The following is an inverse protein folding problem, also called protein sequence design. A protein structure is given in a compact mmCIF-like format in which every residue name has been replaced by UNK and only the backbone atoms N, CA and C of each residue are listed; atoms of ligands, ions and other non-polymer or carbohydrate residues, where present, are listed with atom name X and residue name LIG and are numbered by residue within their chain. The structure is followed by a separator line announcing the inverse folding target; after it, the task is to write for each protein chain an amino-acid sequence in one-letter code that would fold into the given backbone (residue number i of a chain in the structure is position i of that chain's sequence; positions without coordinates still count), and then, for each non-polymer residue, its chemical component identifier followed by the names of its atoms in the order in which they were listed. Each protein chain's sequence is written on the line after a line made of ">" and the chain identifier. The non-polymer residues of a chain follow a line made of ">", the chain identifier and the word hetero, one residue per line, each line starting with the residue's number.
data_IF_487735257615
#
_entry.id   IF_487735257615
#
_cell.length_a   1.000
_cell.length_b   1.000
_cell.length_c   1.000
_cell.angle_alpha   90.00
_cell.angle_beta   90.00
_cell.angle_gamma   90.00
#
_symmetry.space_group_name_H-M   'P 1'
#
loop_
_entity.id
_entity.type
_entity.pdbx_description
1 polymer ?
#
# COMPACT_ATOMS: atom_id res chain seq x y z
N UNK A 1 22.60 -16.67 -35.03
CA UNK A 1 21.52 -15.77 -34.97
C UNK A 1 20.66 -16.09 -34.33
N UNK A 2 20.54 -14.74 -32.82
CA UNK A 2 19.72 -14.97 -31.91
C UNK A 2 19.40 -13.16 -31.65
N UNK A 3 18.00 -13.15 -32.39
CA UNK A 3 17.99 -11.00 -32.58
C UNK A 3 16.50 -11.17 -31.73
N UNK A 4 15.66 -12.20 -31.12
CA UNK A 4 14.25 -11.97 -30.73
C UNK A 4 14.49 -11.78 -28.84
N UNK A 5 15.24 -11.10 -28.24
CA UNK A 5 15.31 -11.26 -27.01
C UNK A 5 15.39 -9.57 -26.72
N UNK A 6 15.57 -8.83 -27.35
CA UNK A 6 15.86 -7.32 -26.60
C UNK A 6 15.01 -6.57 -26.94
N UNK A 7 13.63 -6.84 -27.97
CA UNK A 7 12.27 -6.15 -27.73
C UNK A 7 11.94 -5.83 -26.82
N UNK A 8 11.32 -7.17 -26.25
CA UNK A 8 10.70 -6.95 -25.16
C UNK A 8 10.86 -6.28 -23.82
N UNK A 9 12.08 -6.20 -23.72
CA UNK A 9 12.63 -5.71 -22.55
C UNK A 9 12.50 -3.98 -22.45
N UNK A 10 12.96 -3.44 -23.69
CA UNK A 10 12.56 -2.27 -24.30
C UNK A 10 10.84 -1.79 -24.22
N UNK A 11 10.43 -2.62 -24.58
CA UNK A 11 8.90 -2.36 -24.04
C UNK A 11 8.14 -2.11 -22.30
N UNK A 12 9.14 -3.21 -21.78
CA UNK A 12 8.57 -2.54 -20.62
C UNK A 12 9.28 -1.66 -19.56
N UNK A 13 10.67 -1.27 -20.08
CA UNK A 13 11.19 -0.20 -19.75
C UNK A 13 10.55 0.81 -19.73
N UNK A 14 9.95 1.03 -21.41
CA UNK A 14 9.47 2.30 -21.69
C UNK A 14 7.87 2.56 -21.15
N UNK A 15 7.18 1.07 -20.92
CA UNK A 15 6.27 1.50 -20.14
C UNK A 15 6.25 1.99 -18.84
N UNK A 16 7.66 1.32 -17.83
CA UNK A 16 7.80 1.71 -16.35
C UNK A 16 8.17 3.21 -16.72
N UNK A 17 9.13 3.94 -17.74
CA UNK A 17 9.60 5.11 -17.30
C UNK A 17 8.05 6.09 -17.70
N UNK A 18 7.25 5.81 -18.42
CA UNK A 18 6.58 6.71 -18.83
C UNK A 18 5.15 6.54 -17.54
N UNK A 19 5.06 4.98 -17.19
CA UNK A 19 3.91 5.09 -15.90
C UNK A 19 4.35 5.42 -14.52
N UNK A 20 5.76 5.36 -14.46
CA UNK A 20 6.31 5.79 -13.02
C UNK A 20 7.50 6.85 -13.23
N UNK A 21 7.77 6.91 -14.02
CA UNK A 21 9.07 8.85 -14.31
C UNK A 21 8.58 9.52 -14.95
N UNK A 22 7.49 9.84 -15.53
CA UNK A 22 6.89 11.24 -16.47
C UNK A 22 5.69 11.62 -14.95
N UNK A 23 6.12 12.96 -14.76
CA UNK A 23 4.99 13.02 -13.63
C UNK A 23 3.67 13.58 -14.47
N UNK A 24 2.95 13.01 -13.48
CA UNK A 24 1.16 13.93 -12.93
C UNK A 24 2.00 15.63 -12.58
N UNK A 25 1.99 16.22 -13.59
CA UNK A 25 2.48 17.95 -13.12
C UNK A 25 2.40 18.58 -11.95
N UNK A 26 3.08 18.30 -10.90
CA UNK A 26 2.97 18.99 -9.78
C UNK A 26 2.74 20.61 -9.34
N UNK A 27 2.37 20.50 -9.17
CA UNK A 27 1.06 22.26 -8.80
C UNK A 27 2.23 22.57 -7.98
N UNK A 28 3.10 23.65 -8.95
CA UNK A 28 3.58 25.24 -8.65
C UNK A 28 4.79 24.82 -7.53
N UNK A 29 5.80 23.93 -7.06
CA UNK A 29 6.52 24.30 -6.72
C UNK A 29 7.59 22.92 -7.11
N UNK A 30 8.98 23.57 -7.75
CA UNK A 30 10.14 22.99 -7.74
C UNK A 30 10.97 22.23 -6.71
N UNK A 31 11.20 21.05 -6.44
CA UNK A 31 12.25 20.68 -5.70
C UNK A 31 13.35 19.96 -5.99
N UNK A 32 13.97 20.56 -6.84
CA UNK A 32 15.10 20.37 -7.55
C UNK A 32 16.58 21.26 -6.43
N UNK A 33 16.92 20.68 -5.51
CA UNK A 33 18.49 20.78 -5.23
C UNK A 33 19.17 19.64 -5.39
N UNK A 34 20.24 20.14 -5.31
CA UNK A 34 22.04 19.44 -5.15
C UNK A 34 21.66 18.09 -4.23
N UNK A 35 20.92 18.60 -3.06
CA UNK A 35 21.15 17.67 -1.66
C UNK A 35 19.95 16.60 -1.82
N UNK A 36 18.35 17.14 -2.33
CA UNK A 36 17.53 15.89 -2.85
C UNK A 36 17.82 15.09 -4.33
N UNK A 37 18.37 16.11 -4.85
CA UNK A 37 19.34 14.47 -6.08
C UNK A 37 19.94 13.89 -5.53
N UNK A 38 20.95 14.10 -4.54
CA UNK A 38 21.56 12.90 -3.69
C UNK A 38 21.24 12.23 -3.27
N UNK A 39 19.72 12.06 -2.69
CA UNK A 39 19.42 11.49 -1.62
C UNK A 39 19.02 10.31 -2.51
N UNK A 40 17.61 10.42 -3.68
CA UNK A 40 17.44 10.06 -4.88
C UNK A 40 18.64 8.98 -5.00
N UNK A 41 19.82 9.59 -5.52
CA UNK A 41 21.20 8.16 -5.65
C UNK A 41 21.53 7.47 -4.65
N UNK A 42 21.10 7.59 -3.29
CA UNK A 42 21.66 6.39 -2.32
C UNK A 42 20.74 5.32 -2.27
N UNK A 43 21.22 4.25 -3.43
CA UNK A 43 20.32 3.09 -3.65
C UNK A 43 20.44 2.19 -2.39
N UNK A 44 20.92 2.58 -1.19
CA UNK A 44 21.18 1.73 -0.15
C UNK A 44 19.89 2.03 0.66
N UNK A 45 19.38 3.03 0.40
CA UNK A 45 17.76 3.77 0.91
C UNK A 45 16.98 3.22 -0.05
N UNK A 46 16.67 2.42 -0.88
CA UNK A 46 15.66 2.10 -1.57
C UNK A 46 15.51 0.25 -1.29
N UNK A 47 16.76 0.16 -0.40
CA UNK A 47 16.20 -1.61 -0.36
C UNK A 47 15.05 -1.92 0.33
N UNK A 48 14.51 -1.04 1.10
CA UNK A 48 13.13 -1.49 1.95
C UNK A 48 12.17 -1.15 1.20
N UNK A 49 12.29 -0.26 -0.01
CA UNK A 49 11.12 0.15 -1.22
C UNK A 49 11.06 -1.41 -1.96
N UNK A 50 12.36 -2.10 -2.61
CA UNK A 50 12.11 -2.85 -3.44
C UNK A 50 11.97 -4.16 -2.69
N UNK A 51 11.83 -4.41 -1.30
CA UNK A 51 11.87 -5.66 -0.82
C UNK A 51 9.84 -5.72 -0.69
N UNK A 52 9.67 -4.33 -0.24
CA UNK A 52 7.81 -4.13 -0.75
C UNK A 52 7.54 -4.39 -1.84
N UNK A 53 8.19 -3.73 -3.27
CA UNK A 53 7.73 -3.89 -4.33
C UNK A 53 7.72 -5.83 -4.76
N UNK A 54 8.66 -6.41 -4.11
CA UNK A 54 8.82 -7.99 -4.40
C UNK A 54 8.16 -8.54 -3.70
N UNK A 55 7.28 -7.87 -2.41
CA UNK A 55 5.98 -8.53 -1.66
C UNK A 55 5.12 -8.50 -2.75
N UNK A 56 4.66 -7.13 -3.10
CA UNK A 56 3.71 -6.81 -3.89
C UNK A 56 3.47 -7.28 -5.15
N UNK A 57 5.10 -7.73 -5.52
CA UNK A 57 4.51 -8.34 -7.08
C UNK A 57 4.12 -10.00 -6.38
N UNK A 58 4.61 -10.94 -5.68
CA UNK A 58 4.47 -12.03 -5.07
C UNK A 58 2.66 -11.76 -4.72
N UNK A 59 2.28 -10.92 -4.54
CA UNK A 59 0.72 -11.13 -3.74
C UNK A 59 -0.23 -10.90 -5.11
N UNK A 60 0.22 -9.76 -5.93
CA UNK A 60 0.04 -9.51 -7.28
C UNK A 60 -0.07 -10.32 -8.40
N UNK A 61 1.04 -12.03 -8.47
CA UNK A 61 0.70 -12.81 -9.03
C UNK A 61 -0.17 -14.14 -8.06
N UNK A 62 -0.10 -13.68 -7.04
CA UNK A 62 -1.52 -14.89 -6.41
C UNK A 62 -2.55 -15.05 -6.41
N UNK A 63 -3.46 -15.58 -6.54
CA UNK A 63 -5.11 -15.56 -6.94
C UNK A 63 -5.62 -15.19 -5.37
N UNK A 64 -5.39 -14.91 -4.35
CA UNK A 64 -5.77 -14.73 -3.19
C UNK A 64 -5.16 -14.09 -2.22
N UNK A 65 -4.96 -13.05 -1.48
CA UNK A 65 -4.34 -12.73 -0.26
C UNK A 65 -4.73 -13.68 1.04
N UNK A 66 -3.75 -15.10 1.10
CA UNK A 66 -3.96 -16.03 2.64
C UNK A 66 -3.78 -15.56 3.94
N UNK A 67 -4.28 -15.54 4.84
CA UNK A 67 -3.87 -15.15 6.21
C UNK A 67 -2.53 -15.54 6.63
N UNK A 68 -1.80 -16.67 5.79
CA UNK A 68 -0.90 -17.37 6.41
C UNK A 68 0.28 -16.60 5.50
N UNK A 69 0.36 -16.43 4.24
CA UNK A 69 1.08 -15.47 3.92
C UNK A 69 1.44 -14.03 4.49
N UNK A 70 0.30 -13.13 5.03
CA UNK A 70 0.04 -12.13 5.49
C UNK A 70 0.83 -12.10 7.30
N UNK A 71 0.54 -13.77 7.88
CA UNK A 71 0.87 -13.71 8.88
C UNK A 71 2.69 -13.90 9.10
N UNK A 72 2.87 -15.00 8.03
CA UNK A 72 5.02 -15.21 7.84
C UNK A 72 5.29 -13.95 7.60
N UNK A 73 4.89 -12.63 6.42
CA UNK A 73 5.35 -11.59 6.59
C UNK A 73 5.75 -10.31 7.58
N UNK A 74 4.06 -10.67 8.02
CA UNK A 74 4.43 -9.70 9.22
C UNK A 74 5.28 -10.01 10.38
N UNK A 75 5.45 -11.50 10.66
CA UNK A 75 6.64 -11.98 11.53
C UNK A 75 8.00 -12.11 11.00
N UNK A 76 8.35 -11.59 9.87
CA UNK A 76 9.56 -11.77 9.13
C UNK A 76 10.27 -10.18 9.44
N UNK A 77 9.03 -9.10 9.27
CA UNK A 77 9.39 -7.83 9.33
C UNK A 77 10.43 -7.41 10.26
N UNK A 78 11.53 -6.31 9.85
CA UNK A 78 12.54 -5.89 10.75
C UNK A 78 12.63 -4.48 10.64
N UNK A 79 12.98 -3.88 11.59
CA UNK A 79 13.15 -2.04 11.91
C UNK A 79 13.60 -1.78 10.11
N UNK A 80 12.64 -0.89 9.38
CA UNK A 80 12.68 -0.36 8.05
C UNK A 80 12.18 -0.98 7.47
N UNK A 81 11.20 -2.28 7.39
CA UNK A 81 10.91 -2.86 6.23
C UNK A 81 9.01 -2.04 6.26
N UNK A 82 8.89 -2.49 4.77
CA UNK A 82 7.60 -2.00 4.39
C UNK A 82 6.50 -3.32 4.04
N UNK A 83 5.66 -3.42 4.41
CA UNK A 83 4.57 -4.35 4.04
C UNK A 83 3.72 -3.52 2.99
N UNK A 84 2.99 -4.08 2.10
CA UNK A 84 1.81 -3.61 1.25
C UNK A 84 1.04 -4.50 1.09
N UNK A 85 -0.57 -4.52 1.48
CA UNK A 85 -1.56 -5.20 0.94
C UNK A 85 -2.88 -4.35 0.27
N UNK A 86 -2.92 -4.96 -1.00
CA UNK A 86 -3.71 -4.53 -1.79
C UNK A 86 -5.46 -5.63 -1.64
N UNK A 87 -6.21 -4.91 -1.22
CA UNK A 87 -7.63 -5.21 -0.67
C UNK A 87 -8.43 -5.21 -1.58
N UNK A 88 -8.26 -6.04 -3.19
CA UNK A 88 -9.18 -5.72 -4.34
C UNK A 88 -10.34 -5.36 -3.85
N UNK A 89 -11.64 -6.24 -3.01
CA UNK A 89 -12.58 -6.29 -3.40
C UNK A 89 -13.22 -5.19 -2.43
N UNK A 90 -12.54 -4.39 -1.66
CA UNK A 90 -12.49 -3.63 -1.14
C UNK A 90 -12.27 -2.26 -1.67
N UNK A 91 -11.34 -2.17 -2.52
CA UNK A 91 -10.62 -0.78 -3.06
C UNK A 91 -10.14 -0.07 -2.02
N UNK A 92 -9.11 -0.90 -1.49
CA UNK A 92 -8.31 -0.79 -0.29
C UNK A 92 -7.17 -1.12 -0.09
N UNK A 93 -6.36 -0.06 0.66
CA UNK A 93 -5.01 -0.72 0.84
C UNK A 93 -4.47 -0.60 2.51
N UNK A 94 -3.65 -1.40 2.81
CA UNK A 94 -3.33 -1.69 4.02
C UNK A 94 -1.60 -1.66 3.62
N UNK A 95 -0.83 -0.58 4.39
CA UNK A 95 0.57 -0.43 4.49
C UNK A 95 0.94 -0.67 6.18
N UNK A 96 2.03 -0.99 5.96
CA UNK A 96 2.78 -1.06 7.41
C UNK A 96 4.02 -0.86 7.20
N UNK A 97 4.61 -0.28 8.13
CA UNK A 97 5.97 0.23 8.59
C UNK A 97 6.35 0.09 9.91
N UNK A 98 8.01 -1.22 9.94
CA UNK A 98 8.16 -1.22 11.12
C UNK A 98 9.27 -0.09 11.52
N UNK A 99 9.37 0.29 12.45
CA UNK A 99 10.12 1.25 12.83
C UNK A 99 10.74 0.92 13.98
N UNK A 100 12.21 1.27 14.66
CA UNK A 100 13.03 0.25 15.69
C UNK A 100 11.47 -0.27 17.23
N UNK A 101 10.69 0.64 17.78
CA UNK A 101 9.78 0.77 18.87
C UNK A 101 8.32 0.05 18.46
N UNK A 102 7.96 0.47 16.72
CA UNK A 102 6.80 0.64 16.65
C UNK A 102 6.60 -0.02 15.66
N UNK A 103 5.50 -0.32 15.03
CA UNK A 103 5.03 -0.45 13.77
C UNK A 103 3.66 0.79 13.37
N UNK A 104 3.80 1.51 11.97
CA UNK A 104 2.90 2.26 11.57
C UNK A 104 1.88 1.17 10.77
N UNK A 105 0.87 1.49 11.32
CA UNK A 105 -0.19 0.75 9.95
C UNK A 105 -1.27 2.07 9.43
N UNK A 106 -0.82 2.10 7.81
CA UNK A 106 -2.00 3.25 7.42
C UNK A 106 -3.29 1.95 6.65
N UNK A 107 -4.34 2.87 6.56
CA UNK A 107 -5.29 2.56 5.62
C UNK A 107 -5.69 3.56 4.73
N UNK A 108 -5.66 3.38 2.98
CA UNK A 108 -6.54 3.99 2.59
C UNK A 108 -7.35 3.62 1.23
N UNK A 109 -8.14 4.60 0.56
CA UNK A 109 -8.98 3.93 -0.63
C UNK A 109 -8.46 4.00 -2.19
N UNK A 110 -7.80 2.98 -2.48
CA UNK A 110 -6.99 3.06 -3.60
C UNK A 110 -7.38 3.78 -4.98
N UNK A 111 -8.49 4.03 -4.54
CA UNK A 111 -8.97 4.65 -6.42
C UNK A 111 -10.51 5.31 -5.66
N UNK A 112 -10.76 6.55 -6.32
CA UNK A 112 -11.92 7.35 -5.46
C UNK A 112 -13.20 6.89 -6.36
N UNK A 113 -14.31 6.29 -5.92
CA UNK A 113 -15.80 6.09 -6.28
C UNK A 113 -16.03 6.76 -7.45
N UNK A 114 -16.72 6.58 -8.12
CA UNK A 114 -17.24 6.86 -9.88
C UNK A 114 -17.97 8.26 -9.52
N UNK A 115 -18.98 7.68 -8.57
CA UNK A 115 -19.71 9.21 -8.58
C UNK A 115 -19.33 10.55 -8.14
N UNK A 116 -17.77 10.10 -6.83
CA UNK A 116 -16.91 11.58 -6.48
C UNK A 116 -16.06 11.82 -7.93
N UNK A 117 -15.83 11.29 -8.39
CA UNK A 117 -15.16 11.35 -10.23
C UNK A 117 -16.10 12.57 -10.94
N UNK A 118 -17.60 11.98 -10.93
CA UNK A 118 -18.25 12.37 -12.37
C UNK A 118 -18.89 13.53 -11.72
N UNK A 119 -18.55 13.85 -9.97
CA UNK A 119 -19.50 15.19 -9.60
C UNK A 119 -18.18 16.24 -9.68
N UNK A 120 -17.08 16.03 -9.41
CA UNK A 120 -16.25 16.55 -9.22
C UNK A 120 -16.41 17.61 -10.20
N UNK A 121 -16.68 18.70 -10.05
CA UNK A 121 -16.91 20.71 -10.81
C UNK A 121 -15.17 20.73 -11.25
N UNK A 122 -14.36 20.00 -10.12
CA UNK A 122 -12.52 20.57 -11.05
C UNK A 122 -11.78 19.51 -10.74
N UNK A 123 -10.85 19.67 -9.58
CA UNK A 123 -9.84 18.11 -9.57
C UNK A 123 -10.36 17.96 -7.82
N UNK A 124 -10.53 16.16 -8.21
CA UNK A 124 -10.75 15.54 -6.68
C UNK A 124 -9.54 15.51 -6.31
N UNK A 125 -9.91 16.05 -5.02
CA UNK A 125 -8.59 16.07 -3.83
C UNK A 125 -8.54 14.58 -3.04
N UNK A 126 -7.38 13.47 -3.61
CA UNK A 126 -7.30 12.57 -2.63
C UNK A 126 -6.18 12.72 -1.89
N UNK A 127 -6.69 12.38 -0.40
CA UNK A 127 -5.86 12.39 0.80
C UNK A 127 -5.24 10.89 0.98
N UNK A 128 -4.04 10.76 0.40
CA UNK A 128 -3.23 9.52 0.59
C UNK A 128 -1.79 9.98 1.52
N UNK A 129 -1.30 9.03 1.93
CA UNK A 129 -2.19 8.18 3.07
C UNK A 129 -3.49 8.46 4.14
N UNK A 130 -4.42 7.85 4.40
CA UNK A 130 -5.32 7.62 5.45
C UNK A 130 -4.85 7.79 6.15
N UNK A 131 -5.43 7.98 7.46
CA UNK A 131 -5.19 8.21 9.09
C UNK A 131 -4.22 6.52 9.16
N UNK A 132 -2.89 7.64 9.80
CA UNK A 132 -2.11 6.40 10.46
C UNK A 132 -1.97 5.90 12.00
N UNK A 133 -1.66 4.69 12.15
CA UNK A 133 -1.61 3.96 13.89
C UNK A 133 -0.19 3.69 14.12
N UNK A 134 0.14 4.12 15.03
CA UNK A 134 1.29 3.29 15.56
C UNK A 134 0.77 2.70 17.05
N UNK A 135 1.69 1.35 16.64
CA UNK A 135 1.15 0.37 17.62
C UNK A 135 2.98 -0.01 18.20
N UNK A 136 2.90 -0.22 19.26
CA UNK A 136 4.54 -0.74 20.23
C UNK A 136 4.85 -1.99 19.21
N UNK A 137 6.09 -2.21 18.79
CA UNK A 137 6.23 -3.45 18.71
C UNK A 137 5.99 -4.96 19.50
N UNK A 138 6.10 -4.82 20.67
CA UNK A 138 5.66 -5.70 21.69
C UNK A 138 4.40 -6.00 21.31
N UNK A 139 3.39 -5.34 20.93
CA UNK A 139 1.75 -5.80 20.65
C UNK A 139 1.96 -6.88 19.26
N UNK A 140 2.62 -6.05 18.59
CA UNK A 140 2.86 -6.49 16.93
C UNK A 140 3.72 -7.98 16.86
N UNK A 141 4.40 -8.31 17.61
CA UNK A 141 5.32 -9.52 17.86
C UNK A 141 4.93 -10.55 18.47
N UNK A 142 3.42 -9.93 19.42
CA UNK A 142 2.78 -10.79 20.21
C UNK A 142 1.97 -12.27 19.31
N UNK A 143 2.60 -13.56 19.95
CA UNK A 143 2.17 -14.74 19.17
C UNK A 143 1.01 -14.64 18.22
N UNK A 144 -0.31 -13.89 19.27
CA UNK A 144 -1.72 -14.09 18.69
C UNK A 144 -2.24 -12.54 17.47
N UNK A 145 -1.11 -11.70 17.70
CA UNK A 145 -1.51 -10.80 16.51
C UNK A 145 -1.29 -10.77 15.28
N UNK A 146 -0.13 -11.19 14.85
CA UNK A 146 -0.09 -11.46 13.27
C UNK A 146 -1.37 -12.75 12.75
N UNK A 147 -1.43 -13.82 13.13
CA UNK A 147 -2.25 -14.81 12.38
C UNK A 147 -4.14 -14.10 12.87
N UNK A 148 -4.47 -13.42 14.09
CA UNK A 148 -5.44 -12.62 13.89
C UNK A 148 -5.55 -11.49 12.88
N UNK A 149 -4.46 -10.57 12.19
CA UNK A 149 -4.35 -9.84 11.33
C UNK A 149 -4.31 -10.15 10.06
N UNK A 150 -3.93 -11.55 9.77
CA UNK A 150 -3.41 -12.22 8.53
C UNK A 150 -4.98 -12.58 7.67
N UNK A 151 -5.81 -13.42 9.46
CA UNK A 151 -7.19 -13.87 9.10
C UNK A 151 -8.05 -12.72 8.62
N UNK A 152 -8.31 -11.71 9.19
CA UNK A 152 -8.58 -10.28 9.58
C UNK A 152 -8.51 -10.19 7.65
N UNK A 153 -7.40 -9.39 7.21
CA UNK A 153 -7.27 -9.56 5.77
C UNK A 153 -7.34 -10.38 4.65
N UNK A 154 -7.23 -11.59 5.30
CA UNK A 154 -8.14 -12.39 4.21
C UNK A 154 -9.01 -12.95 4.06
N UNK A 155 -10.02 -12.26 5.10
CA UNK A 155 -11.44 -12.42 4.88
C UNK A 155 -11.73 -11.15 3.60
N UNK A 156 -10.69 -10.46 4.45
CA UNK A 156 -11.99 -9.06 3.45
C UNK A 156 -11.30 -9.04 1.87
N UNK A 157 -10.13 -9.70 1.63
CA UNK A 157 -9.53 -10.03 0.72
C UNK A 157 -10.37 -11.11 -0.30
N UNK A 158 -11.59 -11.76 0.31
CA UNK A 158 -12.65 -12.71 -0.60
C UNK A 158 -13.91 -12.33 -0.28
N UNK A 159 -14.34 -11.61 0.75
CA UNK A 159 -15.57 -11.33 1.04
C UNK A 159 -15.95 -10.25 0.26
N UNK A 160 -17.19 -10.44 -1.03
CA UNK A 160 -17.35 -9.01 -1.74
C UNK A 160 -18.63 -8.59 -0.49
N UNK A 161 -18.37 -7.51 0.22
CA UNK A 161 -19.51 -7.11 1.24
C UNK A 161 -20.57 -6.56 1.03
N UNK A 162 -20.63 -5.93 -0.32
CA UNK A 162 -21.96 -5.72 -1.04
C UNK A 162 -22.21 -5.97 -2.42
N UNK A 163 -23.44 -7.33 -2.57
CA UNK A 163 -23.96 -7.41 -3.92
C UNK A 163 -24.44 -6.72 -5.03
N UNK A 164 -24.73 -5.69 -4.12
CA UNK A 164 -25.56 -4.76 -5.08
C UNK A 164 -24.74 -3.54 -5.76
N UNK A 165 -23.20 -3.64 -5.88
CA UNK A 165 -22.52 -3.42 -6.45
C UNK A 165 -22.38 -3.68 -7.78
N UNK A 166 -22.94 -2.93 -8.93
CA UNK A 166 -22.93 -2.64 -10.36
C UNK A 166 -21.37 -2.93 -10.80
N UNK A 167 -21.69 -4.00 -11.64
CA UNK A 167 -19.92 -3.60 -12.83
C UNK A 167 -19.82 -2.25 -12.98
N UNK A 168 -18.87 -2.24 -12.55
CA UNK A 168 -17.85 -0.89 -12.48
C UNK A 168 -18.09 0.47 -11.94
N UNK A 169 -18.68 0.14 -10.71
CA UNK A 169 -18.77 0.42 -9.20
C UNK A 169 -17.63 0.28 -8.36
N UNK A 170 -16.78 0.98 -7.71
CA UNK A 170 -16.11 0.63 -6.77
C UNK A 170 -16.96 0.17 -5.44
N UNK A 171 -16.69 -1.03 -4.92
CA UNK A 171 -17.05 -1.19 -3.60
C UNK A 171 -16.57 0.16 -2.78
N UNK A 172 -18.02 0.96 -1.93
CA UNK A 172 -17.49 1.83 -0.88
C UNK A 172 -16.26 1.45 0.15
N UNK A 173 -15.05 1.94 0.58
CA UNK A 173 -13.86 1.53 0.88
C UNK A 173 -14.07 1.79 2.37
N UNK A 174 -15.39 2.72 2.93
CA UNK A 174 -14.98 3.13 4.10
C UNK A 174 -15.66 2.05 5.58
N UNK A 175 -16.47 0.90 4.71
CA UNK A 175 -16.40 0.03 5.96
C UNK A 175 -14.94 -0.34 6.50
N UNK A 176 -14.12 -1.12 5.27
CA UNK A 176 -13.31 -1.79 5.48
C UNK A 176 -11.58 -0.99 6.77
N UNK A 177 -12.01 0.47 5.71
CA UNK A 177 -10.61 1.05 5.97
C UNK A 177 -11.42 2.04 7.31
N UNK A 178 -12.65 2.26 8.18
CA UNK A 178 -12.72 2.79 9.27
C UNK A 178 -12.43 1.61 10.29
N UNK A 179 -13.11 0.30 9.74
CA UNK A 179 -13.34 -0.73 10.63
C UNK A 179 -11.84 -1.12 11.09
N UNK A 180 -10.94 -1.40 9.88
CA UNK A 180 -9.40 -2.09 10.09
C UNK A 180 -9.02 -0.65 11.58
N UNK A 181 -8.78 0.70 11.51
CA UNK A 181 -8.38 1.80 12.06
C UNK A 181 -8.84 1.44 13.40
N UNK A 182 -10.61 1.41 13.50
CA UNK A 182 -11.13 1.21 14.91
C UNK A 182 -10.38 0.62 15.66
N UNK A 183 -10.49 -1.06 15.13
CA UNK A 183 -9.51 -1.41 15.52
C UNK A 183 -8.23 -1.72 16.23
N UNK A 184 -7.33 -0.86 15.07
CA UNK A 184 -6.05 -0.54 15.11
C UNK A 184 -5.98 0.53 16.49
N UNK A 185 -6.77 1.31 16.65
CA UNK A 185 -6.73 2.07 17.49
C UNK A 185 -7.26 1.78 18.93
N UNK A 186 -7.48 0.35 19.47
CA UNK A 186 -7.59 -0.27 20.80
C UNK A 186 -6.58 -0.80 20.88
N UNK A 187 -5.23 -0.88 20.06
CA UNK A 187 -3.87 -1.04 20.37
C UNK A 187 -2.36 -0.08 20.71
N UNK A 188 -3.25 0.81 19.88
CA UNK A 188 -2.06 1.90 19.58
C UNK A 188 -3.10 3.61 19.46
N UNK A 189 -1.87 4.41 19.01
CA UNK A 189 -2.10 5.64 19.27
C UNK A 189 -2.01 6.50 17.17
N UNK A 190 -2.57 7.62 17.27
CA UNK A 190 -2.29 8.43 16.07
C UNK A 190 -1.00 8.57 15.91
N UNK A 191 -0.78 8.41 14.70
CA UNK A 191 0.60 8.65 13.94
C UNK A 191 0.85 9.82 13.09
N UNK A 192 1.16 11.29 13.42
CA UNK A 192 1.28 11.92 12.39
C UNK A 192 2.25 11.82 11.59
N UNK A 193 3.36 10.82 11.70
CA UNK A 193 4.00 10.53 10.84
C UNK A 193 3.98 9.14 9.48
N UNK A 194 4.05 9.35 8.40
CA UNK A 194 3.34 8.54 7.66
C UNK A 194 4.53 7.68 7.13
N UNK A 195 4.02 6.14 6.60
CA UNK A 195 5.10 5.41 6.38
C UNK A 195 5.56 5.36 4.92
N UNK A 196 4.81 6.62 4.56
CA UNK A 196 5.61 6.63 3.02
C UNK A 196 5.52 8.34 2.42
#
# INVERSE_FOLDING_TARGET
>A
MSVASESSQTDVLEYIITHIFCPVKLLQHSDYTLNNDGSLLNVEQWSPLLKMLENLAVMMTSPSLTGEVVESQVKSMQAGDILAYLIWEQNAAVVLCMLDMKTIFESFEVSPPAYAVMEAKGKLLCLYPGPAIAISNSVVDNPTFPPEFGNFLSHMSSDGLDPSVHKGETVHPHYITQLLTDILYMFGEPSDVPCI
#
